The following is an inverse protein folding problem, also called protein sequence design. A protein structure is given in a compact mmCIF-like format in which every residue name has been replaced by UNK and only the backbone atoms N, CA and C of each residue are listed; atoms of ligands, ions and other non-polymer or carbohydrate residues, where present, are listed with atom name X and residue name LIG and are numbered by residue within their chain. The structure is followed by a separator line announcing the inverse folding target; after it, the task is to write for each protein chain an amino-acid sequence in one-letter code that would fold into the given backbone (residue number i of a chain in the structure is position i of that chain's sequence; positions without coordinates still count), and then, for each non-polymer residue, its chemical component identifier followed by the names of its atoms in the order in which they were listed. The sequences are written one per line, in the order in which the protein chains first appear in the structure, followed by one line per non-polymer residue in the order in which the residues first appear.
data_IF_879265400360
#
_entry.id   IF_879265400360
#
_cell.length_a   1.000
_cell.length_b   1.000
_cell.length_c   1.000
_cell.angle_alpha   90.00
_cell.angle_beta   90.00
_cell.angle_gamma   90.00
#
_symmetry.space_group_name_H-M   'P 1'
#
loop_
_entity.id
_entity.type
_entity.pdbx_description
1 polymer ?
#
# COMPACT_ATOMS: atom_id res chain seq x y z
N UNK A 1 12.27 8.87 -6.89
CA UNK A 1 11.04 8.04 -6.64
C UNK A 1 10.66 7.68 -7.83
N UNK A 2 9.91 6.32 -8.06
CA UNK A 2 9.29 5.80 -9.35
C UNK A 2 8.45 5.43 -8.92
N UNK A 3 6.95 5.77 -9.66
CA UNK A 3 5.70 4.86 -9.37
C UNK A 3 5.47 4.23 -10.43
N UNK A 4 4.98 2.97 -10.04
CA UNK A 4 4.35 2.01 -11.15
C UNK A 4 2.54 2.01 -10.53
N UNK A 5 1.91 1.52 -11.88
CA UNK A 5 0.80 2.08 -12.07
C UNK A 5 0.50 0.15 -13.12
N UNK A 6 0.01 -0.45 -11.93
CA UNK A 6 -0.16 -2.05 -12.41
C UNK A 6 -1.95 -2.26 -12.89
N UNK A 7 -2.45 -2.32 -13.76
CA UNK A 7 -3.73 -3.08 -14.16
C UNK A 7 -3.98 -4.09 -13.21
N UNK A 8 -4.76 -4.43 -12.29
CA UNK A 8 -5.02 -5.77 -11.84
C UNK A 8 -6.52 -6.17 -12.88
N UNK A 9 -7.42 -5.34 -13.14
CA UNK A 9 -8.64 -5.31 -14.17
C UNK A 9 -8.50 -4.04 -14.79
N UNK A 10 -10.20 -4.07 -15.69
CA UNK A 10 -10.11 -2.91 -16.56
C UNK A 10 -10.04 -1.90 -15.84
N UNK A 11 -10.59 -1.79 -14.65
CA UNK A 11 -11.15 -0.49 -13.62
C UNK A 11 -10.13 -0.38 -12.27
N UNK A 12 -9.76 -1.86 -11.87
CA UNK A 12 -8.76 -1.64 -10.77
C UNK A 12 -7.45 -2.03 -10.59
N UNK A 13 -6.70 -0.88 -10.25
CA UNK A 13 -4.92 -0.79 -10.32
C UNK A 13 -4.61 -0.82 -8.91
N UNK A 14 -3.46 -1.40 -9.03
CA UNK A 14 -2.57 -1.68 -7.80
C UNK A 14 -1.47 -0.54 -8.07
N UNK A 15 -1.05 0.80 -7.09
CA UNK A 15 -0.05 1.93 -7.23
C UNK A 15 0.93 1.13 -6.46
N UNK A 16 2.28 0.94 -7.09
CA UNK A 16 3.56 0.61 -6.18
C UNK A 16 4.20 2.07 -6.33
N UNK A 17 5.08 2.18 -5.30
CA UNK A 17 5.96 3.06 -4.94
C UNK A 17 7.55 2.42 -4.92
N UNK A 18 8.27 2.52 -6.11
CA UNK A 18 9.34 2.01 -5.66
C UNK A 18 10.39 2.76 -5.43
N UNK A 19 11.56 3.66 -3.92
CA UNK A 19 11.85 4.07 -3.83
C UNK A 19 13.45 3.74 -3.78
N UNK A 20 14.33 4.34 -4.77
CA UNK A 20 16.07 4.18 -5.00
C UNK A 20 16.31 4.29 -2.93
N UNK A 21 17.41 3.24 -2.39
CA UNK A 21 17.25 3.27 -1.28
C UNK A 21 18.84 3.92 -0.71
N UNK A 22 17.82 5.09 -0.67
CA UNK A 22 19.18 6.56 -0.67
C UNK A 22 19.36 6.22 0.99
N UNK A 23 19.99 6.30 1.24
CA UNK A 23 20.85 6.26 2.67
C UNK A 23 20.48 7.65 3.59
N UNK A 24 19.23 8.01 4.00
CA UNK A 24 19.09 8.38 5.23
C UNK A 24 19.42 8.03 6.27
N UNK A 25 19.60 9.23 7.29
CA UNK A 25 19.59 8.80 8.62
C UNK A 25 17.93 8.76 9.22
N UNK A 26 17.62 7.23 9.63
CA UNK A 26 16.51 7.17 10.00
C UNK A 26 16.01 8.06 11.24
N UNK A 27 14.77 8.73 11.00
CA UNK A 27 13.95 9.47 11.93
C UNK A 27 14.03 8.31 13.00
N UNK A 28 13.60 9.08 13.94
CA UNK A 28 12.84 8.53 15.62
C UNK A 28 12.07 7.48 15.60
N UNK A 29 11.21 7.87 14.46
CA UNK A 29 9.80 7.37 14.63
C UNK A 29 10.41 6.08 13.60
N UNK A 30 11.11 5.91 12.31
CA UNK A 30 11.62 5.09 11.68
C UNK A 30 12.29 4.01 12.30
N UNK A 31 13.69 4.36 13.55
CA UNK A 31 13.95 3.85 14.79
C UNK A 31 13.17 3.05 15.28
N UNK A 32 12.28 3.40 15.69
CA UNK A 32 11.59 3.02 16.63
C UNK A 32 10.73 1.74 15.84
N UNK A 33 10.33 2.02 14.74
CA UNK A 33 9.38 0.99 13.80
C UNK A 33 10.53 0.31 13.39
N UNK A 34 11.52 0.15 13.25
CA UNK A 34 12.66 -0.98 12.64
C UNK A 34 12.80 -1.72 14.35
N UNK A 35 12.78 -1.13 15.29
CA UNK A 35 13.14 -2.25 16.65
C UNK A 35 11.91 -3.02 16.56
N UNK A 36 10.63 -2.32 16.39
CA UNK A 36 9.04 -3.20 16.76
C UNK A 36 9.16 -4.01 15.43
N UNK A 37 9.71 -3.95 13.95
CA UNK A 37 9.99 -5.06 13.31
C UNK A 37 10.46 -6.07 13.22
N UNK A 38 12.05 -5.99 13.96
CA UNK A 38 12.92 -6.82 14.98
C UNK A 38 12.49 -7.55 16.04
N UNK A 39 11.35 -7.15 16.72
CA UNK A 39 11.14 -8.14 17.72
C UNK A 39 9.71 -8.56 16.86
N UNK A 40 9.00 -8.08 16.29
CA UNK A 40 8.05 -9.06 15.34
C UNK A 40 8.83 -10.18 15.09
N UNK A 41 9.89 -10.17 13.75
CA UNK A 41 10.70 -11.34 13.60
C UNK A 41 10.82 -12.41 14.37
N UNK A 42 11.55 -11.50 15.47
CA UNK A 42 11.99 -12.63 16.65
C UNK A 42 10.91 -13.51 17.28
N UNK A 43 9.65 -12.30 17.76
CA UNK A 43 8.43 -13.64 18.28
C UNK A 43 8.16 -14.65 17.03
N UNK A 44 8.54 -14.11 16.19
CA UNK A 44 8.06 -14.95 14.79
C UNK A 44 8.61 -16.63 14.77
N UNK A 45 9.91 -16.43 15.22
CA UNK A 45 11.04 -17.62 15.13
C UNK A 45 11.21 -17.86 16.42
N UNK A 46 10.56 -17.64 17.26
CA UNK A 46 10.48 -18.13 19.00
C UNK A 46 10.05 -19.29 19.32
N UNK A 47 10.16 -20.10 19.47
CA UNK A 47 9.65 -21.60 20.12
C UNK A 47 8.38 -21.77 20.81
N UNK A 48 8.12 -20.31 21.56
CA UNK A 48 6.97 -20.18 22.42
C UNK A 48 5.92 -20.05 21.68
N UNK A 49 5.11 -20.84 21.82
CA UNK A 49 3.59 -21.15 21.04
C UNK A 49 2.91 -19.90 21.37
N UNK A 50 2.32 -18.96 22.16
CA UNK A 50 1.78 -17.78 22.54
C UNK A 50 1.99 -16.69 21.16
N UNK A 51 3.60 -16.69 21.28
CA UNK A 51 4.34 -15.45 20.73
C UNK A 51 4.01 -16.09 18.86
N UNK A 52 4.08 -16.83 18.42
CA UNK A 52 3.43 -17.02 17.43
C UNK A 52 2.35 -17.04 17.03
N UNK A 53 1.55 -17.92 17.90
CA UNK A 53 0.16 -17.25 17.84
C UNK A 53 -0.31 -16.26 17.42
N UNK A 54 0.32 -15.19 18.18
CA UNK A 54 0.23 -13.75 18.49
C UNK A 54 1.14 -12.88 17.15
N UNK A 55 1.73 -13.35 16.16
CA UNK A 55 2.73 -12.59 15.55
C UNK A 55 1.72 -13.47 14.05
N UNK A 56 1.11 -14.73 14.10
CA UNK A 56 0.25 -15.20 12.86
C UNK A 56 -1.10 -14.62 12.85
N UNK A 57 -1.96 -13.65 14.19
CA UNK A 57 -2.86 -13.39 14.01
C UNK A 57 -2.44 -11.46 13.60
N UNK A 58 -1.45 -11.14 13.90
CA UNK A 58 -1.35 -10.11 13.82
C UNK A 58 -1.29 -9.95 12.16
N UNK A 59 0.04 -10.67 11.27
CA UNK A 59 -0.22 -11.11 10.47
C UNK A 59 -1.38 -11.24 9.41
N UNK A 60 -2.28 -12.07 9.84
CA UNK A 60 -3.65 -12.12 9.59
C UNK A 60 -4.94 -10.52 9.41
N UNK A 61 -4.55 -10.31 10.22
CA UNK A 61 -5.13 -8.38 10.76
C UNK A 61 -4.36 -7.55 9.41
N UNK A 62 -2.94 -7.72 9.48
CA UNK A 62 -2.34 -6.77 8.35
C UNK A 62 -2.25 -7.27 7.02
N UNK A 63 -2.54 -8.73 6.69
CA UNK A 63 -3.07 -9.43 5.33
C UNK A 63 -4.54 -8.40 4.90
N UNK A 64 -5.40 -8.34 5.89
CA UNK A 64 -6.82 -7.99 5.51
C UNK A 64 -6.57 -6.19 5.38
N UNK A 65 -5.95 -5.65 5.41
CA UNK A 65 -5.86 -4.74 5.24
C UNK A 65 -5.84 -4.06 3.30
N UNK A 66 -6.69 -3.11 3.10
CA UNK A 66 -7.08 -2.92 1.45
C UNK A 66 -5.81 -2.57 1.39
N UNK A 67 -5.46 -3.10 -0.34
CA UNK A 67 -4.67 -2.93 -0.72
C UNK A 67 -3.85 -1.50 -1.30
N UNK A 68 -4.89 -0.66 -1.16
CA UNK A 68 -5.26 0.81 -1.41
C UNK A 68 -4.17 1.62 -0.20
N UNK A 69 -4.69 0.99 0.62
CA UNK A 69 -4.05 1.33 1.78
C UNK A 69 -2.40 0.84 2.00
N UNK A 70 -1.99 0.09 1.56
CA UNK A 70 -1.06 -0.68 0.98
C UNK A 70 -0.05 0.24 0.17
N UNK A 71 -0.34 0.54 -0.81
CA UNK A 71 -0.07 1.57 -2.01
C UNK A 71 0.21 2.97 -1.26
N UNK A 72 -0.60 3.63 -0.64
CA UNK A 72 -0.35 5.24 0.00
C UNK A 72 0.56 5.03 0.85
N UNK A 73 0.74 3.83 1.79
CA UNK A 73 1.88 3.37 2.70
C UNK A 73 3.16 3.75 2.42
N UNK A 74 3.20 3.19 1.31
CA UNK A 74 4.33 2.70 0.64
C UNK A 74 5.01 4.01 -0.03
N UNK A 75 4.06 5.09 -0.49
CA UNK A 75 4.81 6.46 -0.09
C UNK A 75 5.22 7.63 0.20
N UNK A 76 6.58 7.81 0.46
CA UNK A 76 7.53 8.38 1.15
C UNK A 76 6.83 10.21 1.56
N UNK A 77 6.52 10.44 2.66
CA UNK A 77 5.82 11.79 3.21
C UNK A 77 6.97 12.77 2.59
N UNK A 78 6.27 14.01 2.42
CA UNK A 78 6.85 15.02 1.72
C UNK A 78 8.11 15.65 1.95
N UNK A 79 8.23 15.50 3.69
CA UNK A 79 9.14 16.02 4.59
C UNK A 79 10.23 15.11 4.87
N UNK A 80 10.03 13.83 3.98
CA UNK A 80 11.14 12.02 4.08
C UNK A 80 11.62 12.90 2.50
N UNK A 81 10.95 13.25 1.75
CA UNK A 81 11.72 13.50 0.61
C UNK A 81 12.47 14.70 0.25
N UNK A 82 11.97 15.81 0.81
CA UNK A 82 12.39 17.08 1.08
C UNK A 82 13.76 16.99 1.62
N UNK A 83 14.19 16.31 2.83
CA UNK A 83 15.02 15.86 4.03
C UNK A 83 15.86 15.29 2.75
N UNK A 84 15.41 14.44 1.80
CA UNK A 84 16.52 13.07 0.94
C UNK A 84 16.99 14.53 0.13
N UNK A 85 16.27 15.07 -0.44
CA UNK A 85 16.85 15.74 -1.64
C UNK A 85 17.17 17.41 -1.54
N UNK A 86 17.18 17.07 -0.26
CA UNK A 86 17.93 18.83 0.06
C UNK A 86 16.73 19.88 0.34
N UNK A 87 16.62 20.25 1.21
CA UNK A 87 16.24 21.95 1.53
C UNK A 87 16.07 23.14 0.12
N UNK A 88 15.70 22.90 -0.90
CA UNK A 88 15.97 23.38 -1.81
C UNK A 88 15.16 23.04 -2.95
N UNK A 89 14.93 22.16 -3.44
CA UNK A 89 14.45 21.61 -4.42
C UNK A 89 13.10 21.07 -4.68
N UNK A 90 12.73 22.55 -4.65
CA UNK A 90 11.26 22.72 -5.28
C UNK A 90 11.25 22.63 -6.70
N UNK A 91 11.51 21.31 -7.25
CA UNK A 91 10.80 20.66 -8.31
C UNK A 91 11.22 19.21 -8.58
N UNK A 92 10.99 18.33 -7.71
CA UNK A 92 11.93 17.23 -8.13
C UNK A 92 10.80 16.69 -8.95
N UNK A 93 10.81 16.05 -10.19
CA UNK A 93 9.43 15.37 -10.99
C UNK A 93 9.48 13.68 -10.79
N UNK A 94 8.25 13.08 -10.82
CA UNK A 94 7.42 12.11 -9.80
C UNK A 94 7.50 11.38 -11.27
N UNK A 95 8.62 10.20 -11.94
CA UNK A 95 7.53 9.72 -13.13
C UNK A 95 7.12 8.70 -12.59
N UNK A 96 5.91 8.42 -13.28
CA UNK A 96 4.87 7.49 -13.31
C UNK A 96 4.97 6.55 -14.71
N UNK A 97 5.20 5.26 -14.11
CA UNK A 97 5.17 3.83 -15.36
C UNK A 97 3.79 3.82 -14.95
N UNK A 98 3.49 3.40 -16.29
CA UNK A 98 1.95 2.90 -16.91
C UNK A 98 2.45 2.04 -18.58
N UNK A 99 1.51 0.78 -18.31
CA UNK A 99 1.39 0.37 -19.81
C UNK A 99 0.98 1.53 -20.81
N UNK A 100 1.30 1.58 -22.04
CA UNK A 100 1.21 2.48 -22.73
C UNK A 100 -0.24 2.10 -23.06
N UNK A 101 -1.08 1.38 -23.32
CA UNK A 101 -2.50 1.11 -23.63
C UNK A 101 -3.45 1.58 -21.95
N UNK A 102 -3.00 2.35 -21.65
CA UNK A 102 -3.82 3.28 -20.41
C UNK A 102 -3.90 4.43 -21.06
N UNK A 103 -2.86 4.88 -21.35
CA UNK A 103 -2.61 6.34 -21.39
C UNK A 103 -2.09 6.84 -20.76
N UNK A 104 -1.66 8.33 -20.71
CA UNK A 104 -0.95 9.50 -19.70
C UNK A 104 -2.57 10.37 -18.45
N UNK A 105 -3.46 10.63 -19.26
CA UNK A 105 -4.67 10.81 -18.71
C UNK A 105 -5.34 9.84 -17.49
N UNK A 106 -5.71 8.69 -18.22
CA UNK A 106 -5.89 7.51 -17.15
C UNK A 106 -5.52 7.62 -16.39
N UNK A 107 -3.70 7.42 -16.19
CA UNK A 107 -2.98 6.68 -15.02
C UNK A 107 -2.57 7.83 -14.06
N UNK A 108 -2.69 8.82 -14.38
CA UNK A 108 -3.17 10.15 -13.61
C UNK A 108 -4.42 10.47 -12.78
N UNK A 109 -5.35 10.10 -14.13
CA UNK A 109 -6.92 10.25 -13.10
C UNK A 109 -7.24 8.90 -11.79
N UNK A 110 -6.31 7.94 -12.18
CA UNK A 110 -6.14 6.61 -11.09
C UNK A 110 -5.50 7.09 -9.80
N UNK A 111 -4.50 8.07 -9.80
CA UNK A 111 -4.01 8.50 -8.67
C UNK A 111 -4.84 9.68 -8.20
N UNK A 112 -5.54 10.32 -9.33
CA UNK A 112 -5.98 11.26 -8.35
C UNK A 112 -7.55 10.80 -7.63
N UNK A 113 -8.23 10.22 -7.92
CA UNK A 113 -9.29 9.46 -7.84
C UNK A 113 -8.81 8.55 -6.52
N UNK A 114 -7.76 7.44 -6.38
CA UNK A 114 -7.36 7.44 -5.05
C UNK A 114 -7.14 8.31 -4.36
N UNK A 115 -6.01 9.45 -4.29
CA UNK A 115 -6.27 10.31 -3.29
C UNK A 115 -7.34 11.18 -3.07
N UNK A 116 -8.10 11.21 -3.58
CA UNK A 116 -9.66 12.29 -3.22
C UNK A 116 -10.26 10.72 -2.23
N UNK A 117 -10.28 9.95 -2.50
CA UNK A 117 -11.65 8.77 -1.94
C UNK A 117 -10.63 8.30 -0.70
N UNK A 118 -9.63 8.42 -0.48
CA UNK A 118 -9.02 7.47 0.83
C UNK A 118 -8.13 8.79 1.11
N UNK A 119 -7.73 9.72 1.38
CA UNK A 119 -7.39 11.28 2.17
C UNK A 119 -7.95 10.44 3.03
N UNK A 120 -9.40 11.63 3.01
CA UNK A 120 -9.72 11.75 4.02
C UNK A 120 -10.39 10.97 5.54
N UNK A 121 -10.86 9.41 4.62
CA UNK A 121 -11.19 8.12 5.35
C UNK A 121 -9.78 7.94 6.44
N UNK A 122 -8.28 7.82 5.69
CA UNK A 122 -6.93 7.83 6.67
C UNK A 122 -7.27 8.91 7.81
N UNK A 123 -7.41 10.29 7.40
CA UNK A 123 -7.05 11.28 8.38
C UNK A 123 -8.14 11.30 9.88
N UNK A 124 -9.44 10.59 9.21
CA UNK A 124 -11.29 10.43 10.30
C UNK A 124 -10.40 8.68 11.23
N UNK A 125 -9.84 7.83 10.04
CA UNK A 125 -9.47 6.66 11.08
C UNK A 125 -8.61 6.57 12.16
N UNK A 126 -7.35 7.52 11.38
CA UNK A 126 -6.48 7.50 12.54
C UNK A 126 -6.40 8.04 13.44
N UNK A 127 -7.42 9.42 13.51
CA UNK A 127 -7.44 10.12 14.74
C UNK A 127 -8.74 8.89 15.50
N UNK A 128 -9.50 8.39 15.38
CA UNK A 128 -10.38 7.43 16.05
C UNK A 128 -9.37 6.28 16.95
N UNK A 129 -8.24 5.73 15.91
CA UNK A 129 -7.55 4.74 16.34
C UNK A 129 -6.49 5.03 17.84
N UNK A 130 -6.34 6.78 17.70
CA UNK A 130 -5.59 7.47 18.60
C UNK A 130 -6.52 7.77 20.01
N UNK A 131 -7.67 8.09 19.95
CA UNK A 131 -8.70 8.51 20.67
C UNK A 131 -9.13 7.23 21.50
N UNK A 132 -9.10 6.19 20.42
CA UNK A 132 -9.79 4.94 20.83
C UNK A 132 -8.27 4.07 22.00
N UNK A 133 -7.24 4.60 21.96
CA UNK A 133 -5.96 3.70 22.40
C UNK A 133 -5.93 3.75 24.50
N UNK A 134 -6.24 4.76 24.33
CA UNK A 134 -6.13 5.23 25.92
C UNK A 134 -7.61 4.72 26.86
N UNK A 135 -8.43 4.31 25.80
CA UNK A 135 -9.59 3.06 26.03
C UNK A 135 -9.00 2.20 26.49
N UNK A 136 -8.09 1.46 25.90
CA UNK A 136 -7.43 0.32 26.43
C UNK A 136 -6.52 -0.14 27.59
N UNK A 137 -6.07 1.02 27.68
CA UNK A 137 -5.00 0.90 29.22
C UNK A 137 -5.63 0.01 30.23
N UNK A 138 -6.61 0.49 30.57
CA UNK A 138 -6.82 -0.93 31.67
C UNK A 138 -6.32 -1.78 31.31
N UNK A 139 -6.45 -2.72 30.33
CA UNK A 139 -5.72 -3.94 29.62
C UNK A 139 -4.34 -3.89 30.41
N UNK A 140 -3.74 -2.97 30.02
CA UNK A 140 -2.41 -2.87 30.23
C UNK A 140 -2.02 -3.17 31.39
N UNK A 141 -2.78 -3.26 32.29
CA UNK A 141 -2.51 -3.59 33.89
C UNK A 141 -2.63 -4.70 34.45
N UNK A 142 -2.67 -5.55 33.16
CA UNK A 142 -2.73 -7.08 33.66
C UNK A 142 -1.07 -7.67 33.29
N UNK A 143 -0.84 -8.26 33.98
CA UNK A 143 0.64 -8.44 34.05
C UNK A 143 1.03 -9.25 32.98
N UNK A 144 -0.13 -10.62 32.87
CA UNK A 144 0.10 -11.93 31.81
C UNK A 144 -0.01 -11.91 30.64
N UNK A 145 -0.69 -10.79 30.14
CA UNK A 145 -1.25 -10.76 28.69
C UNK A 145 -0.76 -9.33 28.26
N UNK A 146 -0.20 -8.99 26.78
CA UNK A 146 0.06 -7.56 26.23
C UNK A 146 -1.37 -6.64 26.26
N UNK A 147 -1.75 -6.26 26.35
CA UNK A 147 -2.81 -5.35 25.50
C UNK A 147 -2.68 -5.24 24.23
N UNK A 148 -3.01 -6.30 23.64
CA UNK A 148 -3.20 -6.43 22.32
C UNK A 148 -4.32 -5.17 21.31
N UNK A 149 -5.44 -5.05 22.22
CA UNK A 149 -6.69 -3.88 21.80
C UNK A 149 -5.66 -2.83 20.78
N UNK A 150 -4.66 -2.19 22.35
CA UNK A 150 -3.77 -1.11 22.39
C UNK A 150 -2.90 -1.15 21.14
N UNK A 151 -2.05 -1.98 21.58
CA UNK A 151 -1.00 -2.65 20.27
C UNK A 151 -1.75 -2.53 18.67
N UNK A 152 -3.06 -3.42 18.74
CA UNK A 152 -3.62 -2.65 17.43
C UNK A 152 -3.96 -1.40 16.85
N UNK A 153 -4.78 -0.56 17.92
CA UNK A 153 -5.20 0.62 17.81
C UNK A 153 -3.54 1.39 17.34
N UNK A 154 -2.78 1.47 18.05
CA UNK A 154 -1.58 1.92 17.87
C UNK A 154 -1.23 1.91 16.81
N UNK A 155 -0.65 0.67 16.24
CA UNK A 155 -0.69 -0.14 14.87
C UNK A 155 -1.53 0.56 13.64
N UNK A 156 -2.81 0.54 13.93
CA UNK A 156 -3.67 1.59 13.06
C UNK A 156 -3.56 2.91 13.17
N UNK A 157 -3.21 3.47 13.91
CA UNK A 157 -2.86 4.86 13.91
C UNK A 157 -1.54 5.23 12.92
N UNK A 158 -0.89 4.22 13.23
CA UNK A 158 0.81 4.44 12.30
C UNK A 158 0.35 3.87 10.87
N UNK A 159 -0.63 3.13 10.89
CA UNK A 159 -0.73 2.89 8.88
C UNK A 159 -1.90 3.63 8.36
N UNK A 160 -2.43 4.25 9.40
CA UNK A 160 -3.23 5.56 8.61
C UNK A 160 -2.51 6.57 8.70
N UNK A 161 -1.82 6.74 9.72
CA UNK A 161 -1.00 8.45 9.88
C UNK A 161 0.33 8.49 7.88
N UNK A 162 0.50 6.95 7.75
CA UNK A 162 1.43 6.81 7.20
C UNK A 162 0.77 6.86 5.63
N UNK A 163 -0.43 5.89 5.78
CA UNK A 163 -1.19 6.56 4.28
C UNK A 163 -1.82 7.51 3.95
N UNK A 164 -1.89 8.21 4.78
CA UNK A 164 -2.70 9.98 5.01
C UNK A 164 -1.38 10.80 4.02
N UNK A 165 -0.44 10.70 5.13
CA UNK A 165 0.87 11.48 4.75
C UNK A 165 1.15 10.86 3.14
N UNK A 166 1.19 9.74 2.82
CA UNK A 166 1.35 9.47 1.18
C UNK A 166 0.36 9.92 0.58
N UNK A 167 -1.23 9.77 0.73
CA UNK A 167 -1.86 10.18 0.08
C UNK A 167 -1.78 11.77 -0.02
N UNK A 168 -1.57 12.59 0.92
CA UNK A 168 -0.90 13.71 0.92
C UNK A 168 0.45 14.78 -0.12
N UNK A 169 1.38 13.60 0.02
CA UNK A 169 1.99 13.97 -0.55
C UNK A 169 2.02 13.69 -2.39
N UNK A 170 1.14 12.97 -2.60
CA UNK A 170 0.52 12.40 -4.33
C UNK A 170 -0.64 13.80 -4.38
N UNK A 171 -1.33 13.84 -3.26
CA UNK A 171 -2.45 15.58 -3.59
C UNK A 171 -1.12 16.58 -3.94
N UNK A 172 -0.45 16.90 -3.17
CA UNK A 172 0.64 17.77 -3.49
C UNK A 172 1.53 17.67 -5.10
N UNK A 173 1.88 16.09 -5.26
CA UNK A 173 2.45 16.23 -6.80
C UNK A 173 1.63 16.50 -7.34
N UNK A 174 0.16 16.16 -7.69
CA UNK A 174 -1.17 16.45 -8.57
C UNK A 174 -1.10 18.34 -8.29
N UNK A 175 -1.68 18.40 -7.51
CA UNK A 175 -1.67 20.33 -7.60
C UNK A 175 -0.20 21.28 -8.16
N UNK A 176 0.49 20.37 -8.03
CA UNK A 176 1.64 21.01 -8.85
C UNK A 176 1.99 20.85 -10.24
N UNK A 177 1.54 19.80 -11.02
CA UNK A 177 2.02 19.01 -12.07
C UNK A 177 3.22 18.23 -12.12
N UNK A 178 3.57 17.94 -10.68
CA UNK A 178 5.41 17.29 -10.78
C UNK A 178 4.85 15.71 -11.21
N UNK A 179 4.22 15.06 -11.85
CA UNK A 179 4.07 13.77 -12.46
C UNK A 179 4.68 13.89 -13.99
N UNK A 180 5.63 13.05 -14.09
CA UNK A 180 6.29 13.19 -15.26
C UNK A 180 5.69 11.35 -15.75
N UNK A 181 4.15 10.99 -16.63
CA UNK A 181 4.13 10.16 -17.36
C UNK A 181 5.01 9.33 -18.41
N UNK A 182 5.01 8.35 -17.92
CA UNK A 182 6.13 7.40 -18.70
C UNK A 182 5.72 5.90 -18.82
N UNK A 183 5.17 6.10 -20.42
CA UNK A 183 4.40 4.73 -21.14
C UNK A 183 5.92 3.29 -21.08
N UNK A 184 5.70 2.56 -20.12
CA UNK A 184 6.58 1.63 -20.16
C UNK A 184 6.37 0.60 -20.78
N UNK A 185 7.16 0.28 -22.44
CA UNK A 185 6.72 -0.71 -23.39
C UNK A 185 7.19 -1.81 -22.35
N UNK A 186 8.30 -2.57 -21.82
CA UNK A 186 8.46 -3.51 -21.21
C UNK A 186 7.08 -4.41 -20.42
N UNK A 187 6.42 -2.75 -19.45
CA UNK A 187 4.95 -3.44 -19.05
C UNK A 187 4.18 -3.70 -19.98
N UNK A 188 3.81 -3.12 -21.13
CA UNK A 188 2.94 -3.09 -22.06
C UNK A 188 3.00 -4.76 -22.53
N UNK A 189 4.43 -5.33 -23.19
CA UNK A 189 4.34 -6.30 -23.56
C UNK A 189 3.78 -7.90 -22.16
N UNK A 190 4.03 -7.05 -21.20
CA UNK A 190 3.07 -8.11 -20.21
C UNK A 190 1.83 -8.53 -20.52
N UNK A 191 1.25 -6.85 -20.58
CA UNK A 191 -0.22 -7.28 -21.11
C UNK A 191 -0.54 -7.73 -22.43
N UNK A 192 0.20 -7.09 -23.55
CA UNK A 192 -0.10 -8.02 -24.75
C UNK A 192 -1.07 -7.09 -25.09
N UNK A 193 -2.28 -7.70 -26.09
CA UNK A 193 -3.71 -6.83 -26.33
C UNK A 193 -4.36 -7.37 -25.24
N UNK A 194 -4.57 -7.98 -23.97
CA UNK A 194 -4.94 -8.30 -22.86
C UNK A 194 -5.85 -6.73 -22.11
N UNK A 195 -5.31 -6.07 -22.40
CA UNK A 195 -5.68 -4.56 -22.29
C UNK A 195 -6.75 -3.80 -22.78
N UNK A 196 -6.57 -4.28 -24.43
CA UNK A 196 -7.84 -3.62 -24.95
C UNK A 196 -8.59 -4.69 -25.75
N UNK A 197 -8.75 -6.38 -25.71
CA UNK A 197 -9.47 -6.94 -25.83
C UNK A 197 -10.71 -7.72 -24.77
N UNK A 198 -10.19 -7.33 -23.16
CA UNK A 198 -11.59 -7.41 -22.16
C UNK A 198 -11.78 -6.75 -22.03
N UNK A 199 -13.35 -6.99 -22.75
CA UNK A 199 -14.62 -6.22 -22.61
C UNK A 199 -15.48 -6.40 -20.92
N UNK A 200 -15.06 -7.53 -20.73
CA UNK A 200 -15.69 -7.65 -19.07
C UNK A 200 -14.53 -7.10 -17.95
N UNK A 201 -14.90 -7.18 -16.78
CA UNK A 201 -13.80 -6.49 -15.50
C UNK A 201 -13.18 -7.97 -15.34
N UNK A 202 -12.18 -8.61 -16.14
CA UNK A 202 -11.89 -9.65 -16.05
C UNK A 202 -10.55 -9.72 -15.37
N UNK A 203 -9.76 -10.71 -14.69
CA UNK A 203 -8.23 -10.20 -14.28
C UNK A 203 -7.52 -10.20 -15.32
N UNK A 204 -6.71 -9.24 -15.26
CA UNK A 204 -5.49 -9.36 -16.43
C UNK A 204 -3.99 -9.78 -16.00
N UNK A 205 -4.21 -10.44 -14.97
CA UNK A 205 -2.88 -10.71 -14.26
C UNK A 205 -3.06 -12.35 -14.09
N UNK A 206 -2.04 -12.99 -14.70
CA UNK A 206 -1.86 -14.53 -14.14
C UNK A 206 -0.70 -14.72 -12.98
N UNK A 207 -0.53 -15.63 -12.76
CA UNK A 207 1.14 -16.05 -12.27
C UNK A 207 2.13 -15.74 -12.85
N UNK A 208 2.44 -16.07 -13.79
CA UNK A 208 3.36 -15.83 -15.05
C UNK A 208 3.87 -14.54 -15.12
N UNK A 209 2.72 -13.57 -15.12
CA UNK A 209 2.90 -12.28 -15.27
C UNK A 209 3.04 -11.76 -14.44
N UNK A 210 2.35 -11.76 -13.29
CA UNK A 210 3.20 -11.13 -12.15
C UNK A 210 4.37 -11.60 -11.72
N UNK A 211 5.23 -12.68 -12.23
CA UNK A 211 6.86 -12.96 -11.70
C UNK A 211 7.53 -12.02 -12.52
N UNK A 212 6.89 -11.52 -14.19
CA UNK A 212 7.48 -10.86 -15.18
C UNK A 212 7.69 -9.36 -14.67
N UNK A 213 6.42 -9.05 -14.22
CA UNK A 213 6.40 -7.93 -13.40
C UNK A 213 7.31 -7.52 -12.49
N UNK A 214 7.29 -8.39 -11.73
CA UNK A 214 8.22 -8.56 -10.07
C UNK A 214 9.95 -8.61 -10.77
N UNK A 215 10.00 -8.90 -11.82
CA UNK A 215 11.13 -8.84 -12.47
C UNK A 215 11.83 -7.55 -13.21
N UNK A 216 10.87 -7.21 -13.44
CA UNK A 216 11.17 -5.58 -14.19
C UNK A 216 10.93 -4.82 -12.73
N UNK A 217 10.26 -4.74 -11.99
CA UNK A 217 10.38 -3.81 -10.89
C UNK A 217 11.49 -4.14 -9.48
N UNK A 218 11.76 -4.94 -9.62
CA UNK A 218 13.14 -5.56 -8.75
C UNK A 218 12.99 -5.28 -7.90
N UNK A 219 12.30 -5.70 -7.14
CA UNK A 219 11.35 -5.61 -5.55
C UNK A 219 10.88 -6.60 -4.61
N UNK A 220 11.90 -7.28 -3.88
CA UNK A 220 11.22 -8.03 -2.72
C UNK A 220 9.98 -8.47 -2.44
N UNK A 221 9.44 -7.49 -2.05
CA UNK A 221 8.16 -6.99 -1.70
C UNK A 221 6.89 -6.83 -2.37
N UNK A 222 7.65 -6.48 -3.47
CA UNK A 222 6.08 -6.16 -4.48
C UNK A 222 5.58 -7.16 -5.13
N UNK A 223 6.07 -8.37 -5.38
CA UNK A 223 4.72 -9.29 -5.29
C UNK A 223 4.27 -9.81 -4.31
N UNK A 224 4.23 -9.86 -3.58
CA UNK A 224 3.93 -10.30 -2.01
C UNK A 224 2.54 -9.06 -2.05
N UNK A 225 2.87 -7.59 -2.59
CA UNK A 225 1.36 -7.07 -2.12
C UNK A 225 1.02 -7.43 -3.19
N UNK A 226 1.21 -7.27 -4.63
CA UNK A 226 0.37 -7.18 -5.83
C UNK A 226 -0.56 -8.38 -5.71
N UNK A 227 -0.43 -9.88 -4.70
CA UNK A 227 -0.94 -11.12 -4.80
C UNK A 227 -1.91 -10.79 -3.87
N UNK A 228 -1.53 -9.94 -3.12
CA UNK A 228 -2.47 -9.36 -1.78
C UNK A 228 -3.38 -8.51 -2.44
N UNK A 229 -2.96 -8.22 -3.66
CA UNK A 229 -4.21 -7.05 -4.46
C UNK A 229 -5.43 -8.27 -4.87
N UNK A 230 -4.73 -8.67 -5.64
CA UNK A 230 -5.56 -9.29 -6.53
C UNK A 230 -6.19 -10.77 -6.13
N UNK A 231 -5.69 -11.10 -4.35
CA UNK A 231 -6.86 -11.98 -3.96
C UNK A 231 -7.81 -11.24 -2.95
N UNK A 232 -7.66 -10.44 -2.86
CA UNK A 232 -8.60 -9.24 -2.46
C UNK A 232 -9.83 -8.76 -3.35
N UNK A 233 -9.28 -8.33 -4.59
CA UNK A 233 -10.54 -8.28 -5.69
C UNK A 233 -11.16 -9.83 -6.16
N UNK A 234 -10.46 -10.62 -6.02
CA UNK A 234 -11.10 -12.28 -6.28
C UNK A 234 -12.05 -12.32 -5.39
N UNK A 235 -11.75 -12.31 -4.05
CA UNK A 235 -12.92 -12.68 -2.92
C UNK A 235 -13.94 -11.32 -2.85
N UNK A 236 -13.83 -10.21 -3.08
CA UNK A 236 -14.45 -8.97 -3.49
C UNK A 236 -15.69 -9.55 -4.93
N UNK A 237 -15.00 -9.72 -5.94
CA UNK A 237 -15.69 -10.51 -7.45
C UNK A 237 -16.31 -11.36 -6.71
N UNK A 238 -15.85 -12.46 -5.68
CA UNK A 238 -17.15 -13.82 -5.24
C UNK A 238 -18.04 -13.24 -4.52
N UNK A 239 -17.94 -12.36 -3.88
CA UNK A 239 -18.78 -11.89 -2.67
C UNK A 239 -20.11 -11.50 -3.72
N UNK A 240 -19.98 -10.50 -4.43
CA UNK A 240 -21.00 -10.02 -5.45
C UNK A 240 -21.81 -10.87 -6.43
N UNK A 241 -21.07 -11.98 -6.87
CA UNK A 241 -21.61 -13.03 -7.94
C UNK A 241 -22.42 -13.82 -6.85
N UNK A 242 -22.53 -14.51 -5.54
CA UNK A 242 -22.89 -15.32 -3.93
C UNK A 242 -24.28 -14.15 -4.28
N UNK A 243 -24.40 -12.84 -4.35
CA UNK A 243 -25.21 -11.88 -3.65
C UNK A 243 -26.55 -11.55 -4.64
N UNK A 244 -25.53 -11.90 -5.55
CA UNK A 244 -26.58 -11.95 -6.84
C UNK A 244 -27.32 -13.54 -7.54
N UNK A 245 -26.75 -14.11 -7.01
CA UNK A 245 -27.59 -15.26 -7.31
C UNK A 245 -28.61 -15.93 -5.77
N UNK A 246 -28.40 -15.13 -4.57
CA UNK A 246 -29.53 -15.17 -3.64
C UNK A 246 -30.47 -14.31 -3.88
N UNK A 247 -30.61 -12.93 -4.85
CA UNK A 247 -31.25 -12.31 -5.04
C UNK A 247 -32.25 -12.51 -5.83
N UNK A 248 -32.39 -14.03 -7.13
CA UNK A 248 -32.90 -14.79 -7.80
C UNK A 248 -33.74 -15.60 -6.81
#
# INVERSE_FOLDING_TARGET
MKLFIIPITRNRFFLYCHQNSIHSKPSLIDKFTNKVGDLWKNWGQSEIKWKKRLVELGNKIVDSLPYEEWSLRNIPSRKKVDQIQGTGSSQYKVTVHYPTSIGPEKAIFTISDLVERRALFHKRWMIFSIIGTPFTLPLALIPIIPNIPGFYLLYRAYSHWKAFHGAQHLKYLLKNNLFYPSASSSLEKVYGNSLQNTTHDDFLLNTTKISIISRIIDNKDFKMHLERAIRQLQKENSLQTSNLSMSL
#
